data_IF_157279600884
#
_entry.id   IF_157279600884
#
_cell.length_a   1.000
_cell.length_b   1.000
_cell.length_c   1.000
_cell.angle_alpha   90.00
_cell.angle_beta   90.00
_cell.angle_gamma   90.00
#
_symmetry.space_group_name_H-M   'P 1'
#
loop_
_entity.id
_entity.type
_entity.pdbx_description
1 polymer ?
#
# COMPACT_ATOMS: atom_id res chain seq x y z
N UNK A 1 1.19 5.31 12.77
CA UNK A 1 1.43 6.80 11.25
C UNK A 1 0.24 6.53 10.38
N UNK A 2 -0.34 7.80 10.23
CA UNK A 2 -1.72 7.23 9.45
C UNK A 2 -0.72 7.31 7.63
N UNK A 3 -1.67 7.22 7.00
CA UNK A 3 -1.43 6.81 5.70
C UNK A 3 -0.89 8.86 4.95
N UNK A 4 -1.47 9.26 5.06
CA UNK A 4 -1.37 10.68 4.74
C UNK A 4 0.02 11.07 5.83
N UNK A 5 0.28 10.80 6.67
CA UNK A 5 1.70 11.04 7.16
C UNK A 5 2.77 10.69 6.88
N UNK A 6 2.50 9.34 6.35
CA UNK A 6 3.68 8.39 5.37
C UNK A 6 4.09 9.17 4.21
N UNK A 7 2.30 9.42 3.59
CA UNK A 7 2.70 10.02 2.22
C UNK A 7 3.74 11.20 2.12
N UNK A 8 3.29 11.71 3.19
CA UNK A 8 4.04 13.23 3.32
C UNK A 8 5.59 13.39 3.18
N UNK A 9 5.88 12.17 4.36
CA UNK A 9 7.41 12.16 4.84
C UNK A 9 8.20 11.78 3.94
N UNK A 10 7.59 10.22 3.42
CA UNK A 10 8.44 9.03 2.93
C UNK A 10 8.32 9.09 1.30
N UNK A 11 6.75 9.82 0.64
CA UNK A 11 6.50 9.50 -0.69
C UNK A 11 6.33 11.23 -1.39
N UNK A 12 5.95 12.10 -0.72
CA UNK A 12 6.38 13.05 -1.60
C UNK A 12 7.45 14.04 -2.04
N UNK A 13 7.38 14.31 -3.09
CA UNK A 13 8.66 14.88 -3.55
C UNK A 13 9.77 13.86 -4.17
N UNK A 14 9.60 12.54 -3.59
CA UNK A 14 10.79 11.51 -4.01
C UNK A 14 10.65 11.00 -5.67
N UNK A 15 11.51 10.84 -6.39
CA UNK A 15 11.53 10.31 -7.72
C UNK A 15 10.82 8.85 -8.22
N UNK A 16 9.92 8.61 -8.48
CA UNK A 16 9.94 6.98 -9.04
C UNK A 16 10.73 6.62 -9.90
N UNK A 17 11.79 5.39 -9.43
CA UNK A 17 12.61 4.80 -10.11
C UNK A 17 12.18 3.21 -10.52
N UNK A 18 11.08 2.84 -10.51
CA UNK A 18 10.33 1.78 -10.72
C UNK A 18 8.78 1.20 -10.50
N UNK A 19 8.20 0.41 -11.16
CA UNK A 19 6.59 0.35 -11.27
C UNK A 19 6.73 -1.43 -11.45
N UNK A 20 5.92 -2.07 -11.06
CA UNK A 20 5.44 -3.50 -11.26
C UNK A 20 4.62 -4.27 -10.29
N UNK A 21 4.58 -5.36 -10.11
CA UNK A 21 3.32 -5.96 -9.77
C UNK A 21 4.50 -6.94 -8.55
N UNK A 22 3.78 -6.76 -7.77
CA UNK A 22 4.27 -8.17 -6.20
C UNK A 22 3.38 -9.06 -5.56
N UNK A 23 3.75 -9.77 -6.36
CA UNK A 23 2.80 -11.16 -5.48
C UNK A 23 2.55 -11.15 -4.19
N UNK A 24 1.51 -11.90 -3.21
CA UNK A 24 1.49 -12.19 -2.10
C UNK A 24 2.62 -12.39 -1.38
N UNK A 25 3.22 -11.90 -0.26
CA UNK A 25 4.65 -11.82 0.29
C UNK A 25 4.31 -11.89 1.97
N UNK A 26 4.36 -12.48 2.11
CA UNK A 26 3.95 -12.67 4.26
C UNK A 26 5.25 -11.69 4.95
N UNK A 27 4.99 -10.81 5.54
CA UNK A 27 5.55 -9.63 6.23
C UNK A 27 5.00 -10.13 7.69
N UNK A 28 6.26 -10.18 8.88
CA UNK A 28 5.82 -9.92 10.26
C UNK A 28 5.91 -8.34 10.66
N UNK A 29 4.93 -7.95 11.15
CA UNK A 29 4.85 -6.52 11.71
C UNK A 29 5.64 -6.34 12.87
N UNK A 30 6.24 -5.08 13.35
CA UNK A 30 6.68 -4.82 14.42
C UNK A 30 5.61 -4.91 16.12
N UNK A 31 4.40 -5.15 15.69
CA UNK A 31 3.40 -5.39 16.50
C UNK A 31 2.91 -7.05 16.69
N UNK A 32 3.68 -7.91 15.84
CA UNK A 32 3.92 -9.42 16.29
C UNK A 32 2.35 -9.53 15.18
N UNK A 33 1.87 -9.27 14.41
CA UNK A 33 0.93 -9.45 13.80
C UNK A 33 1.40 -9.79 11.99
N UNK A 34 0.75 -10.83 11.23
CA UNK A 34 1.14 -10.78 9.77
C UNK A 34 0.83 -9.59 8.94
N UNK A 35 0.81 -9.48 7.91
CA UNK A 35 0.51 -8.32 6.26
C UNK A 35 1.12 -9.02 5.31
N UNK A 36 0.31 -9.16 4.32
CA UNK A 36 0.47 -9.94 2.94
C UNK A 36 0.60 -8.55 1.67
N UNK A 37 1.23 -7.61 1.98
CA UNK A 37 1.19 -6.73 0.88
C UNK A 37 1.28 -7.65 -0.33
N UNK A 38 0.34 -7.56 -1.63
CA UNK A 38 -0.10 -7.60 -2.91
C UNK A 38 -0.21 -6.49 -3.62
N UNK A 39 -0.42 -6.89 -5.18
CA UNK A 39 -0.63 -5.74 -6.16
C UNK A 39 0.28 -4.89 -7.06
N UNK A 40 -0.23 -4.16 -7.68
CA UNK A 40 0.61 -2.97 -8.28
C UNK A 40 1.28 -2.13 -7.42
N UNK A 41 2.46 -2.02 -7.55
CA UNK A 41 3.91 -1.30 -6.67
C UNK A 41 4.58 -0.28 -8.02
N UNK A 42 4.45 1.47 -7.10
CA UNK A 42 5.43 2.44 -7.42
C UNK A 42 6.50 2.75 -6.44
N UNK A 43 7.85 1.99 -7.06
CA UNK A 43 9.12 2.33 -6.18
C UNK A 43 9.34 3.57 -6.79
N UNK A 44 10.44 4.26 -4.98
CA UNK A 44 11.09 5.86 -5.34
C UNK A 44 12.00 5.60 -4.79
N UNK A 45 13.09 6.33 -5.02
CA UNK A 45 14.38 6.75 -4.74
C UNK A 45 14.97 6.54 -3.62
N UNK A 46 14.22 6.47 -2.61
CA UNK A 46 14.48 6.26 -1.05
C UNK A 46 14.01 4.51 -0.55
N UNK A 47 13.86 4.16 -1.46
CA UNK A 47 13.79 2.71 -1.57
C UNK A 47 12.20 2.07 -1.31
N UNK A 48 11.36 3.47 -0.68
CA UNK A 48 10.14 3.20 0.02
C UNK A 48 8.96 2.77 -1.38
N UNK A 49 8.12 2.16 -0.82
CA UNK A 49 7.08 1.43 -2.53
C UNK A 49 5.32 2.02 -1.90
N UNK A 50 4.81 2.26 -2.55
CA UNK A 50 3.13 2.36 -2.56
C UNK A 50 3.19 1.35 -2.99
N UNK A 51 2.52 0.41 -2.76
CA UNK A 51 1.01 -0.88 -3.10
C UNK A 51 -0.23 -0.33 -3.42
N UNK A 52 -1.03 -0.86 -4.60
CA UNK A 52 -2.13 -0.33 -4.62
C UNK A 52 -2.60 -1.92 -4.92
N UNK A 53 -4.16 -2.38 -4.41
CA UNK A 53 -4.59 -3.85 -4.56
C UNK A 53 -5.97 -3.75 -4.72
N UNK A 54 -6.83 -4.55 -5.56
CA UNK A 54 -8.22 -4.30 -5.26
C UNK A 54 -8.34 -5.78 -5.13
N UNK A 55 -9.67 -5.85 -4.21
CA UNK A 55 -10.61 -6.87 -3.85
C UNK A 55 -11.79 -6.59 -3.76
N UNK A 56 -12.68 -8.16 -4.40
CA UNK A 56 -13.97 -7.74 -4.28
C UNK A 56 -14.12 -9.05 -2.99
N UNK A 57 -15.18 -8.19 -1.91
CA UNK A 57 -15.84 -8.68 -1.09
C UNK A 57 -17.17 -8.76 -0.91
N UNK A 58 -17.96 -10.22 -0.94
CA UNK A 58 -19.25 -10.30 -0.90
C UNK A 58 -20.09 -9.24 -1.39
N UNK A 59 -19.40 -8.57 -3.27
CA UNK A 59 -20.00 -8.13 -4.22
C UNK A 59 -19.90 -6.26 -3.92
N UNK A 60 -18.96 -6.10 -2.86
CA UNK A 60 -18.63 -4.61 -2.60
C UNK A 60 -16.79 -5.09 -2.96
N UNK A 61 -16.50 -4.07 -4.13
CA UNK A 61 -15.27 -3.26 -4.21
C UNK A 61 -14.47 -2.75 -3.43
N UNK A 62 -13.51 -3.44 -2.86
CA UNK A 62 -12.27 -2.68 -1.90
C UNK A 62 -11.14 -2.13 -2.82
N UNK A 63 -10.84 -1.21 -2.41
CA UNK A 63 -9.33 -0.54 -3.23
C UNK A 63 -8.57 -0.45 -1.34
N UNK A 64 -7.23 -1.18 -1.41
CA UNK A 64 -6.06 -0.82 -0.39
C UNK A 64 -4.90 -0.45 -0.66
N UNK A 65 -4.41 0.88 -0.27
CA UNK A 65 -3.15 1.25 -0.41
C UNK A 65 -2.20 0.62 0.78
N UNK A 66 -0.90 0.61 0.26
CA UNK A 66 -0.08 0.46 1.47
C UNK A 66 1.22 1.69 1.06
N UNK A 67 1.72 2.02 2.18
CA UNK A 67 3.30 2.05 2.27
C UNK A 67 4.35 1.32 2.67
N UNK A 68 5.49 0.31 2.23
CA UNK A 68 6.09 -0.11 2.39
C UNK A 68 7.37 0.89 2.34
N UNK A 69 8.18 0.42 3.85
CA UNK A 69 9.97 0.70 3.84
C UNK A 69 10.34 -0.20 2.42
N UNK A 70 11.53 0.20 2.83
CA UNK A 70 12.70 -0.22 1.96
C UNK A 70 12.74 -1.98 2.44
N UNK A 71 12.56 -2.02 3.00
CA UNK A 71 12.79 -3.86 3.87
C UNK A 71 11.52 -4.19 3.22
N UNK A 72 10.23 -3.67 3.15
CA UNK A 72 9.17 -4.00 2.25
C UNK A 72 7.98 -4.57 3.14
N UNK A 73 8.48 -3.87 4.64
CA UNK A 73 7.49 -3.37 5.61
C UNK A 73 6.64 -2.84 6.08
N UNK A 74 5.18 -3.13 5.96
CA UNK A 74 4.30 -1.92 5.86
C UNK A 74 4.31 -0.87 7.10
N UNK A 75 4.39 0.27 6.96
CA UNK A 75 4.47 1.38 7.74
C UNK A 75 2.92 2.15 7.62
N UNK A 76 2.76 2.09 6.70
CA UNK A 76 0.73 3.02 7.13
C UNK A 76 -0.18 2.23 5.36
N UNK A 77 -1.02 1.72 5.84
CA UNK A 77 -2.02 1.09 5.28
C UNK A 77 -3.72 2.42 4.81
N UNK A 78 -4.42 2.21 3.96
CA UNK A 78 -5.96 2.92 3.61
C UNK A 78 -6.13 1.91 3.31
N UNK A 79 -7.48 1.87 3.30
CA UNK A 79 -8.19 1.06 2.53
C UNK A 79 -9.85 1.80 2.72
N UNK A 80 -10.51 1.60 1.04
CA UNK A 80 -11.08 2.64 0.69
C UNK A 80 -12.61 1.40 -0.01
N UNK A 81 -13.64 1.47 0.39
CA UNK A 81 -14.75 0.71 0.17
C UNK A 81 -16.00 1.84 -1.27
N UNK A 82 -15.59 0.86 -2.48
CA UNK A 82 -15.80 1.44 -3.43
C UNK A 82 -17.52 1.24 -3.69
N UNK A 83 -17.86 2.28 -2.85
CA UNK A 83 -19.71 2.00 -3.20
C UNK A 83 -19.77 2.91 -4.37
N UNK A 84 -20.98 2.20 -4.94
CA UNK A 84 -21.32 2.79 -5.93
C UNK A 84 -21.87 4.69 -5.67
N UNK A 85 -21.49 5.72 -6.66
CA UNK A 85 -21.66 6.60 -5.96
C UNK A 85 -23.25 7.04 -6.44
N UNK A 86 -23.99 7.23 -5.41
CA UNK A 86 -25.41 7.69 -5.37
C UNK A 86 -25.78 9.13 -5.92
N UNK A 87 -25.69 9.67 -7.09
CA UNK A 87 -26.25 10.89 -7.67
C UNK A 87 -27.83 11.10 -7.17
#
# INVERSE_FOLDING_TARGET
MTYDEAFKHYILYQKVIAWGFQHESRVLLPNGYYAFPCGYFTEYENGYKVIASGATLHKTAIQESMILDPDGVPIARDTEDLRPFSF
#
